data_IF_859317146161
#
_entry.id   IF_859317146161
#
_cell.length_a   1.000
_cell.length_b   1.000
_cell.length_c   1.000
_cell.angle_alpha   90.00
_cell.angle_beta   90.00
_cell.angle_gamma   90.00
#
_symmetry.space_group_name_H-M   'P 1'
#
loop_
_entity.id
_entity.type
_entity.pdbx_description
1 polymer ?
#
# COMPACT_ATOMS: atom_id res chain seq x y z
N UNK A 1 -8.09 39.78 -9.07
CA UNK A 1 -7.30 38.23 -9.29
C UNK A 1 -6.04 38.66 -9.18
N UNK A 2 -5.06 38.38 -7.80
CA UNK A 2 -3.80 38.82 -7.71
C UNK A 2 -2.95 37.45 -8.63
N UNK A 3 -2.11 38.36 -9.51
CA UNK A 3 -1.16 37.58 -9.78
C UNK A 3 0.04 37.34 -9.03
N UNK A 4 0.18 35.87 -8.94
CA UNK A 4 1.08 35.39 -7.83
C UNK A 4 2.38 35.68 -8.87
N UNK A 5 3.21 36.76 -8.50
CA UNK A 5 4.44 36.78 -9.05
C UNK A 5 5.30 35.47 -8.98
N UNK A 6 5.68 35.11 -9.41
CA UNK A 6 6.28 33.84 -9.54
C UNK A 6 8.19 34.37 -10.12
N UNK A 7 8.58 33.95 -9.08
CA UNK A 7 10.42 34.83 -9.64
C UNK A 7 10.91 34.31 -10.67
N UNK A 8 11.71 34.74 -11.66
CA UNK A 8 12.02 34.63 -13.34
C UNK A 8 12.97 32.93 -12.80
N UNK A 9 12.66 32.20 -13.72
CA UNK A 9 13.17 30.51 -13.46
C UNK A 9 14.68 30.48 -14.09
N UNK A 10 15.57 30.01 -13.09
CA UNK A 10 16.72 29.87 -13.73
C UNK A 10 16.56 29.09 -15.25
N UNK A 11 17.14 29.17 -16.36
CA UNK A 11 17.66 28.27 -17.30
C UNK A 11 17.90 26.74 -17.37
N UNK A 12 18.14 26.12 -15.91
CA UNK A 12 18.28 24.85 -15.81
C UNK A 12 16.98 24.25 -15.04
N UNK A 13 16.47 25.43 -14.60
CA UNK A 13 14.93 25.02 -14.13
C UNK A 13 13.77 24.52 -14.86
N UNK A 14 14.14 25.96 -16.22
CA UNK A 14 13.29 25.50 -16.98
C UNK A 14 13.52 24.69 -17.84
N UNK A 15 14.59 24.04 -18.25
CA UNK A 15 15.06 22.54 -19.01
C UNK A 15 14.54 21.75 -18.15
N UNK A 16 14.69 21.90 -16.84
CA UNK A 16 13.72 20.78 -16.25
C UNK A 16 11.99 20.55 -15.74
N UNK A 17 11.97 21.62 -16.09
CA UNK A 17 10.46 21.83 -16.30
C UNK A 17 10.16 20.93 -18.07
N UNK A 18 10.95 21.37 -18.71
CA UNK A 18 10.30 21.34 -20.16
C UNK A 18 10.08 19.61 -20.26
N UNK A 19 11.40 19.06 -19.94
CA UNK A 19 11.51 17.44 -19.52
C UNK A 19 10.62 16.53 -18.79
N UNK A 20 10.59 17.16 -18.13
CA UNK A 20 9.45 16.44 -17.05
C UNK A 20 7.84 16.61 -17.54
N UNK A 21 7.54 18.14 -18.13
CA UNK A 21 6.39 17.88 -19.31
C UNK A 21 6.32 16.74 -20.25
N UNK A 22 7.57 16.63 -21.00
CA UNK A 22 7.25 15.83 -22.24
C UNK A 22 7.46 14.52 -21.84
N UNK A 23 8.04 14.22 -20.42
CA UNK A 23 7.79 12.87 -20.17
C UNK A 23 6.33 12.62 -19.54
N UNK A 24 5.68 13.51 -18.57
CA UNK A 24 4.32 13.08 -18.43
C UNK A 24 3.20 13.33 -19.70
N UNK A 25 3.31 13.98 -20.68
CA UNK A 25 3.00 13.67 -21.74
C UNK A 25 3.05 12.63 -22.71
N UNK A 26 3.89 12.14 -22.31
CA UNK A 26 4.55 10.92 -22.78
C UNK A 26 3.57 9.55 -22.50
N UNK A 27 3.40 9.82 -21.16
CA UNK A 27 2.89 8.39 -19.86
C UNK A 27 1.69 9.04 -20.81
N UNK A 28 0.62 9.94 -20.51
CA UNK A 28 -0.67 10.00 -20.88
C UNK A 28 -1.00 9.78 -22.17
N UNK A 29 -0.03 9.84 -23.22
CA UNK A 29 -0.40 9.16 -24.57
C UNK A 29 -0.29 7.75 -24.51
N UNK A 30 -0.06 7.21 -23.26
CA UNK A 30 0.01 5.67 -22.99
C UNK A 30 -1.06 5.38 -22.12
N UNK A 31 -1.86 6.39 -22.25
CA UNK A 31 -3.26 6.28 -21.24
C UNK A 31 -2.72 5.95 -19.52
N UNK A 32 -1.76 6.38 -19.43
CA UNK A 32 -0.96 6.38 -18.13
C UNK A 32 -1.32 7.62 -17.54
N UNK A 33 -2.48 7.76 -16.47
CA UNK A 33 -2.60 8.52 -15.75
C UNK A 33 -1.65 9.70 -14.59
N UNK A 34 -1.52 10.88 -15.14
CA UNK A 34 -0.63 11.37 -14.40
C UNK A 34 -1.16 12.06 -13.44
N UNK A 35 -0.05 12.77 -12.15
CA UNK A 35 -0.19 13.96 -11.70
C UNK A 35 1.01 14.64 -11.27
N UNK A 36 1.08 15.81 -10.29
CA UNK A 36 2.44 16.44 -10.13
C UNK A 36 2.38 15.68 -8.22
N UNK A 37 4.11 15.67 -8.43
CA UNK A 37 4.13 15.20 -7.05
C UNK A 37 5.07 16.49 -6.63
N UNK A 38 5.81 16.76 -5.03
CA UNK A 38 6.87 17.88 -4.88
C UNK A 38 8.00 17.47 -5.48
N UNK A 39 8.46 18.77 -5.94
CA UNK A 39 9.90 18.35 -6.97
C UNK A 39 11.21 17.89 -6.05
N UNK A 40 11.71 16.68 -6.60
CA UNK A 40 13.02 16.57 -5.74
C UNK A 40 12.42 15.32 -4.54
N UNK A 41 10.73 15.11 -5.01
CA UNK A 41 10.57 14.07 -3.51
C UNK A 41 10.07 12.77 -4.12
N UNK A 42 9.57 12.04 -3.78
CA UNK A 42 9.00 10.77 -3.69
C UNK A 42 7.40 10.91 -3.38
N UNK A 43 7.21 12.11 -2.63
CA UNK A 43 6.09 12.67 -1.78
C UNK A 43 5.79 14.23 -0.68
N UNK A 44 4.74 14.44 -0.73
CA UNK A 44 3.68 14.48 -1.24
C UNK A 44 3.30 14.82 -2.72
N UNK A 45 1.95 14.05 -2.97
CA UNK A 45 1.22 15.13 -4.22
C UNK A 45 0.82 16.56 -4.01
N UNK A 46 1.07 16.68 -4.75
CA UNK A 46 0.83 18.51 -4.69
C UNK A 46 -0.68 18.83 -4.91
N UNK A 47 -1.54 17.99 -5.50
CA UNK A 47 -3.06 18.12 -6.14
C UNK A 47 -3.46 16.98 -4.75
N UNK A 48 -4.70 17.53 -4.08
CA UNK A 48 -5.67 16.65 -3.21
C UNK A 48 -6.40 15.51 -3.81
N UNK A 49 -6.41 14.60 -3.60
CA UNK A 49 -7.52 13.30 -4.48
C UNK A 49 -6.91 13.23 -5.09
N UNK A 50 -5.32 13.14 -5.55
CA UNK A 50 -4.69 12.04 -6.60
C UNK A 50 -5.20 11.20 -7.47
N UNK A 51 -6.11 10.60 -6.55
CA UNK A 51 -6.32 8.98 -7.00
C UNK A 51 -7.50 9.17 -7.95
N UNK A 52 -8.31 10.28 -7.79
CA UNK A 52 -9.68 10.67 -8.69
C UNK A 52 -8.88 11.81 -9.59
N UNK A 53 -8.01 12.79 -9.17
CA UNK A 53 -7.49 13.71 -10.10
C UNK A 53 -6.11 13.67 -10.95
N UNK A 54 -5.59 12.23 -11.11
CA UNK A 54 -4.80 12.14 -11.73
C UNK A 54 -5.59 12.16 -13.43
N UNK A 55 -4.58 12.63 -14.25
CA UNK A 55 -5.37 12.92 -15.87
C UNK A 55 -4.44 11.98 -17.00
N UNK A 56 -5.37 12.14 -18.23
CA UNK A 56 -4.32 11.62 -19.32
C UNK A 56 -4.33 13.06 -20.51
N UNK A 57 -5.26 14.18 -19.66
CA UNK A 57 -5.60 15.47 -20.67
C UNK A 57 -4.05 16.30 -20.34
N UNK A 58 -3.71 16.25 -22.22
CA UNK A 58 -2.59 16.83 -22.17
C UNK A 58 -2.84 18.90 -22.00
N UNK A 59 -4.25 19.16 -21.82
CA UNK A 59 -4.15 20.72 -21.54
C UNK A 59 -4.28 20.91 -20.02
N UNK A 60 -4.43 19.80 -19.05
CA UNK A 60 -4.66 19.70 -17.95
C UNK A 60 -3.05 19.16 -17.40
N UNK A 61 -2.05 18.81 -18.30
CA UNK A 61 -0.70 18.22 -17.76
C UNK A 61 -0.06 19.53 -18.14
N UNK A 62 -0.28 20.17 -19.16
CA UNK A 62 0.53 21.41 -19.35
C UNK A 62 0.42 22.26 -18.56
N UNK A 63 -0.91 22.37 -17.81
CA UNK A 63 -1.23 23.68 -16.81
C UNK A 63 0.06 23.54 -15.55
N UNK A 64 -0.21 21.66 -15.54
CA UNK A 64 0.23 21.38 -14.06
C UNK A 64 2.03 22.02 -14.41
N UNK A 65 2.56 21.48 -15.32
CA UNK A 65 3.85 21.52 -15.47
C UNK A 65 4.03 23.06 -16.17
N UNK A 66 3.58 23.85 -15.90
CA UNK A 66 3.79 25.43 -16.47
C UNK A 66 4.57 25.76 -16.08
N UNK A 67 4.97 25.90 -14.77
CA UNK A 67 5.89 27.10 -14.33
C UNK A 67 7.03 26.19 -13.07
N UNK A 68 6.81 25.06 -12.50
CA UNK A 68 6.74 24.07 -11.47
C UNK A 68 7.28 23.18 -12.03
N UNK A 69 9.02 22.59 -12.00
CA UNK A 69 9.59 21.25 -12.43
C UNK A 69 9.08 19.95 -11.58
N UNK A 70 7.67 20.16 -11.29
CA UNK A 70 6.60 18.72 -10.37
C UNK A 70 7.69 17.54 -10.88
N UNK A 71 8.00 16.65 -10.00
CA UNK A 71 7.98 15.04 -10.16
C UNK A 71 6.89 14.28 -10.64
N UNK A 72 7.07 13.52 -11.67
CA UNK A 72 5.44 12.64 -12.34
C UNK A 72 4.97 12.07 -11.29
N UNK A 73 3.76 11.32 -10.50
CA UNK A 73 3.65 10.81 -9.89
C UNK A 73 2.59 9.96 -11.03
N UNK A 74 2.20 8.30 -11.77
CA UNK A 74 1.31 7.73 -12.45
C UNK A 74 0.12 6.86 -11.13
N UNK A 75 -0.73 7.12 -11.60
CA UNK A 75 -1.50 6.36 -10.29
C UNK A 75 -1.97 5.38 -11.48
N UNK A 76 -1.24 3.94 -10.46
CA UNK A 76 -1.07 2.51 -11.25
C UNK A 76 -2.77 1.35 -11.48
N UNK A 77 -3.67 2.33 -10.43
CA UNK A 77 -5.12 1.46 -10.45
C UNK A 77 -5.93 2.18 -12.27
N UNK A 78 -6.02 3.14 -12.10
CA UNK A 78 -6.55 4.20 -13.31
C UNK A 78 -5.89 3.70 -14.79
N UNK A 79 -4.43 3.87 -14.61
CA UNK A 79 -3.50 3.43 -15.72
C UNK A 79 -3.75 1.67 -16.01
N UNK A 80 -4.51 0.87 -15.24
CA UNK A 80 -4.47 -0.72 -15.60
C UNK A 80 -2.99 -1.34 -15.19
N UNK A 81 -2.09 -0.57 -14.23
CA UNK A 81 -0.75 -0.96 -13.92
C UNK A 81 -0.78 -1.90 -12.86
N UNK A 82 0.29 -2.46 -12.74
CA UNK A 82 0.41 -3.20 -11.71
C UNK A 82 2.28 -3.35 -11.43
N UNK A 83 2.64 -2.34 -10.27
CA UNK A 83 3.49 -2.16 -10.38
C UNK A 83 4.70 -3.14 -9.51
N UNK A 84 5.24 -3.97 -9.84
CA UNK A 84 6.28 -5.28 -8.49
C UNK A 84 7.96 -4.10 -8.28
N UNK A 85 7.77 -3.36 -6.91
CA UNK A 85 8.24 -2.68 -6.27
C UNK A 85 8.88 -3.44 -5.73
N UNK A 86 10.68 -3.56 -6.01
CA UNK A 86 11.74 -4.78 -5.80
C UNK A 86 12.66 -3.27 -4.95
N UNK A 87 12.59 -3.50 -3.66
CA UNK A 87 13.62 -2.32 -2.52
C UNK A 87 14.66 -3.62 -2.72
N UNK A 88 15.79 -2.09 -1.80
CA UNK A 88 17.36 -2.88 -1.74
C UNK A 88 17.26 -3.02 -0.06
N UNK A 89 17.78 -3.60 0.47
CA UNK A 89 17.99 -3.34 2.44
C UNK A 89 18.45 -1.96 2.42
N UNK A 90 17.78 -1.25 3.49
CA UNK A 90 18.43 -0.24 4.33
C UNK A 90 19.83 -0.13 5.24
N UNK A 91 20.44 0.49 5.31
CA UNK A 91 21.65 0.43 6.19
C UNK A 91 21.79 -0.24 7.45
N UNK A 92 22.26 -1.43 7.64
CA UNK A 92 21.98 -2.39 8.67
C UNK A 92 20.96 -3.44 8.84
N UNK A 93 20.41 -3.29 7.27
CA UNK A 93 18.93 -4.74 7.42
C UNK A 93 20.03 -5.86 6.90
N UNK A 94 19.38 -6.83 7.40
CA UNK A 94 19.81 -8.30 6.91
C UNK A 94 18.60 -9.10 6.32
N UNK A 95 19.09 -9.85 4.89
CA UNK A 95 18.21 -10.60 4.80
C UNK A 95 17.61 -11.59 5.77
N UNK A 96 16.32 -12.17 6.23
CA UNK A 96 15.84 -13.52 6.61
C UNK A 96 17.14 -14.29 6.37
N UNK A 97 17.01 -15.26 7.16
CA UNK A 97 17.58 -16.16 7.02
C UNK A 97 17.07 -16.98 5.86
N UNK A 98 16.00 -17.57 5.84
CA UNK A 98 16.27 -18.48 4.14
C UNK A 98 16.32 -17.83 2.83
N UNK A 99 16.48 -16.49 2.79
CA UNK A 99 17.22 -15.67 1.66
C UNK A 99 18.60 -15.79 2.01
N UNK A 100 19.20 -14.97 3.41
CA UNK A 100 20.66 -14.92 3.55
C UNK A 100 21.24 -16.58 3.18
N UNK A 101 21.17 -17.30 3.54
CA UNK A 101 21.32 -18.87 3.25
C UNK A 101 21.35 -19.05 1.75
N UNK A 102 20.75 -18.44 0.74
CA UNK A 102 21.07 -18.44 -0.13
C UNK A 102 21.88 -17.30 -1.06
N UNK A 103 22.51 -16.55 -0.16
CA UNK A 103 22.60 -15.61 -0.83
C UNK A 103 21.98 -14.65 -1.22
N UNK A 104 20.58 -14.03 -1.16
CA UNK A 104 19.84 -13.20 -1.61
C UNK A 104 19.80 -12.22 -0.59
N UNK A 105 20.28 -10.84 -1.12
CA UNK A 105 20.07 -9.66 -0.34
C UNK A 105 19.30 -8.38 -0.97
N UNK A 106 18.60 -8.97 -1.50
CA UNK A 106 17.37 -7.88 -2.47
C UNK A 106 16.32 -7.98 -3.07
N UNK A 107 15.25 -7.69 -2.84
CA UNK A 107 13.77 -7.67 -3.65
C UNK A 107 13.88 -8.48 -5.13
N UNK A 108 14.92 -7.84 -5.69
CA UNK A 108 15.07 -8.30 -7.02
C UNK A 108 15.60 -10.16 -7.05
N UNK A 109 16.66 -10.09 -6.30
CA UNK A 109 17.26 -11.64 -5.42
C UNK A 109 16.20 -12.31 -5.33
N UNK A 110 14.92 -11.78 -4.64
CA UNK A 110 14.17 -13.03 -4.32
C UNK A 110 13.01 -13.43 -5.37
N UNK A 111 12.45 -12.40 -6.07
CA UNK A 111 11.73 -12.65 -7.16
C UNK A 111 12.31 -13.22 -7.73
N UNK A 112 13.49 -13.32 -8.31
CA UNK A 112 14.41 -14.46 -9.13
C UNK A 112 13.80 -15.53 -8.69
N UNK A 113 14.38 -16.18 -7.45
CA UNK A 113 14.47 -16.94 -6.57
C UNK A 113 13.17 -17.44 -6.71
N UNK A 114 11.82 -17.06 -6.37
CA UNK A 114 10.05 -17.14 -6.48
C UNK A 114 10.03 -17.66 -7.69
N UNK A 115 10.46 -16.88 -9.27
CA UNK A 115 10.44 -17.32 -10.36
C UNK A 115 11.13 -18.65 -10.59
N UNK A 116 12.00 -18.85 -10.02
CA UNK A 116 12.82 -20.21 -10.10
C UNK A 116 11.78 -21.73 -10.04
N UNK A 117 11.80 -21.22 -8.19
CA UNK A 117 10.45 -22.59 -7.72
C UNK A 117 9.08 -22.70 -8.55
N UNK A 118 8.30 -20.99 -9.19
CA UNK A 118 7.42 -21.71 -9.79
C UNK A 118 8.03 -22.48 -11.49
N UNK A 119 8.91 -22.52 -11.77
CA UNK A 119 10.06 -23.27 -12.94
C UNK A 119 9.71 -22.47 -13.97
N UNK A 120 9.46 -20.72 -13.75
CA UNK A 120 9.80 -20.02 -14.94
C UNK A 120 11.12 -18.56 -14.39
N UNK A 121 11.14 -17.72 -15.54
CA UNK A 121 11.96 -16.66 -14.86
C UNK A 121 10.93 -15.22 -14.85
N UNK A 122 11.65 -14.58 -14.51
CA UNK A 122 11.06 -12.95 -14.60
C UNK A 122 11.26 -12.80 -15.45
N UNK A 123 9.77 -12.25 -16.31
CA UNK A 123 9.61 -11.21 -17.37
C UNK A 123 9.99 -10.42 -17.58
N UNK A 124 10.28 -9.98 -18.77
CA UNK A 124 11.01 -8.64 -19.12
C UNK A 124 9.83 -7.89 -19.18
N UNK A 125 9.69 -6.64 -18.61
CA UNK A 125 8.34 -5.83 -19.09
C UNK A 125 8.95 -4.60 -19.16
N UNK A 126 8.16 -3.43 -19.15
CA UNK A 126 8.87 -2.18 -19.02
C UNK A 126 9.39 -2.11 -17.31
N UNK A 127 10.82 -1.54 -17.76
CA UNK A 127 11.47 -1.29 -15.92
C UNK A 127 12.00 -0.42 -15.80
N UNK A 128 12.15 0.72 -14.64
CA UNK A 128 12.89 1.83 -14.08
C UNK A 128 13.22 1.58 -12.19
N UNK A 129 15.04 2.07 -12.65
CA UNK A 129 15.44 1.90 -11.41
C UNK A 129 15.28 2.67 -10.44
N UNK A 130 15.07 3.00 -9.20
CA UNK A 130 14.63 3.42 -8.03
C UNK A 130 16.12 4.61 -7.30
N UNK A 131 16.14 5.47 -7.16
CA UNK A 131 17.15 6.34 -6.51
C UNK A 131 17.94 5.13 -5.57
N UNK A 132 17.24 4.22 -4.75
CA UNK A 132 17.91 3.51 -3.57
C UNK A 132 18.52 2.08 -4.45
N UNK A 133 19.08 2.15 -5.89
CA UNK A 133 18.94 1.07 -6.37
C UNK A 133 17.92 0.00 -6.35
N UNK A 134 17.22 -0.03 -6.58
CA UNK A 134 15.72 -1.01 -6.66
C UNK A 134 15.07 -1.24 -8.19
N UNK A 135 13.82 -1.13 -8.02
CA UNK A 135 13.47 -1.98 -9.62
C UNK A 135 11.74 -1.81 -9.42
N UNK A 136 11.58 -1.11 -10.50
CA UNK A 136 9.96 -1.01 -10.35
C UNK A 136 9.67 -1.82 -12.32
N UNK A 137 9.26 -2.65 -11.85
CA UNK A 137 8.28 -3.98 -12.93
C UNK A 137 7.08 -3.20 -13.42
N UNK A 138 6.90 -2.84 -14.30
CA UNK A 138 5.33 -2.64 -15.00
C UNK A 138 4.59 -3.53 -15.41
N UNK A 139 3.85 -4.07 -15.16
CA UNK A 139 2.75 -5.37 -15.55
C UNK A 139 1.60 -4.93 -15.93
N UNK A 140 0.24 -5.25 -16.77
CA UNK A 140 -0.97 -4.89 -17.02
C UNK A 140 -1.58 -5.64 -16.06
N UNK A 141 -2.66 -4.90 -15.60
CA UNK A 141 -3.59 -6.22 -14.36
C UNK A 141 -4.42 -7.09 -15.37
N UNK A 142 -4.38 -8.31 -15.09
CA UNK A 142 -5.12 -9.01 -15.79
C UNK A 142 -6.81 -8.31 -15.57
N UNK A 143 -7.42 -8.73 -17.33
CA UNK A 143 -8.20 -8.32 -17.11
C UNK A 143 -10.09 -8.60 -16.06
N UNK A 144 -10.75 -7.76 -15.13
CA UNK A 144 -11.45 -7.96 -14.25
C UNK A 144 -10.31 -7.45 -12.68
N UNK A 145 -9.15 -8.41 -12.66
CA UNK A 145 -8.30 -8.25 -11.26
C UNK A 145 -8.71 -6.40 -10.77
N UNK A 146 -9.02 -6.80 -9.38
CA UNK A 146 -8.12 -5.63 -8.63
C UNK A 146 -7.42 -5.85 -7.22
N UNK A 147 -6.34 -5.80 -7.88
CA UNK A 147 -5.45 -5.83 -7.56
C UNK A 147 -4.98 -4.93 -6.17
N UNK A 148 -4.37 -4.91 -4.97
CA UNK A 148 -4.31 -3.59 -4.53
C UNK A 148 -2.33 -3.59 -4.02
N UNK A 149 -2.34 -2.42 -3.27
CA UNK A 149 -1.04 -2.34 -2.68
C UNK A 149 -1.07 -3.02 -1.94
N UNK A 150 0.48 -3.83 -1.82
CA UNK A 150 0.92 -4.65 -0.81
C UNK A 150 2.48 -4.26 -0.36
N UNK A 151 2.80 -4.67 0.71
CA UNK A 151 4.00 -4.72 1.50
C UNK A 151 4.57 -6.28 1.51
N UNK A 152 5.48 -6.93 1.19
CA UNK A 152 6.23 -8.28 1.51
C UNK A 152 5.41 -9.24 1.44
N UNK A 153 4.29 -8.94 0.84
CA UNK A 153 3.35 -10.35 0.27
C UNK A 153 3.59 -11.66 -0.28
N UNK A 154 4.55 -10.62 -1.47
CA UNK A 154 5.24 -11.84 -2.59
C UNK A 154 6.38 -12.19 -1.76
N UNK A 155 7.45 -11.23 -1.11
CA UNK A 155 8.13 -11.70 -0.77
C UNK A 155 9.22 -10.50 -0.16
N UNK A 156 10.71 -10.61 0.95
CA UNK A 156 10.61 -9.95 0.90
C UNK A 156 11.66 -8.84 0.71
N UNK A 157 11.36 -7.30 1.21
CA UNK A 157 11.94 -6.81 -0.15
C UNK A 157 10.94 -6.62 -1.52
N UNK A 158 9.42 -6.95 -1.64
CA UNK A 158 8.71 -6.59 -2.35
C UNK A 158 7.94 -6.31 -2.20
N UNK A 159 7.41 -5.19 -2.95
CA UNK A 159 5.70 -4.23 -2.56
C UNK A 159 5.30 -4.30 -3.67
N UNK A 160 3.83 -4.00 -3.55
CA UNK A 160 3.58 -4.04 -5.16
C UNK A 160 2.49 -2.13 -4.82
N UNK A 161 2.41 -1.98 -5.82
CA UNK A 161 1.71 -0.56 -6.42
C UNK A 161 0.48 -1.06 -7.59
N UNK A 162 -0.33 -0.95 -7.08
CA UNK A 162 -1.83 -1.18 -7.69
C UNK A 162 -3.27 -0.63 -7.64
N UNK A 163 -4.37 -0.96 -7.37
CA UNK A 163 -5.24 0.03 -7.16
C UNK A 163 -5.07 0.99 -6.17
N UNK A 164 -5.34 1.93 -6.11
CA UNK A 164 -5.08 3.16 -4.98
C UNK A 164 -3.50 3.29 -4.58
N UNK A 165 -2.95 3.24 -5.72
CA UNK A 165 -1.49 3.34 -5.57
C UNK A 165 -0.92 4.13 -6.79
N UNK A 166 0.46 4.31 -6.34
CA UNK A 166 1.24 5.32 -7.57
C UNK A 166 2.07 5.14 -6.81
N UNK A 167 3.19 5.41 -8.55
CA UNK A 167 4.86 5.19 -8.45
C UNK A 167 5.56 6.64 -8.97
N UNK A 168 6.30 7.23 -8.11
CA UNK A 168 7.40 7.90 -9.15
C UNK A 168 7.87 7.40 -10.49
N UNK A 169 7.42 8.59 -11.58
CA UNK A 169 7.58 7.92 -13.27
C UNK A 169 9.26 8.49 -13.18
N UNK A 170 10.02 7.43 -14.35
CA UNK A 170 11.25 7.23 -14.79
C UNK A 170 10.88 8.69 -15.25
N UNK A 171 12.27 9.92 -15.44
CA UNK A 171 12.99 10.81 -15.73
C UNK A 171 12.69 11.95 -14.34
N UNK A 172 12.04 11.87 -13.30
CA UNK A 172 11.81 12.33 -12.31
C UNK A 172 12.82 12.55 -11.39
N UNK A 173 13.54 13.65 -10.97
CA UNK A 173 15.01 13.33 -10.49
C UNK A 173 14.28 13.46 -9.21
N UNK A 174 14.99 12.57 -8.07
CA UNK A 174 14.53 12.40 -7.12
C UNK A 174 15.90 11.73 -6.43
N UNK A 175 16.38 12.98 -5.43
CA UNK A 175 18.19 12.38 -5.03
C UNK A 175 17.77 10.64 -4.24
N UNK A 176 19.21 10.09 -4.89
CA UNK A 176 20.17 10.43 -5.20
C UNK A 176 20.71 10.46 -6.85
N UNK A 177 19.80 9.33 -7.55
CA UNK A 177 19.74 9.53 -8.64
C UNK A 177 18.94 10.03 -9.44
N UNK A 178 18.03 9.70 -9.12
CA UNK A 178 16.25 9.87 -9.41
C UNK A 178 15.94 8.57 -9.93
N UNK A 179 14.74 8.63 -10.57
CA UNK A 179 13.73 7.55 -11.50
C UNK A 179 14.79 7.54 -13.05
N UNK A 180 15.04 6.30 -13.29
CA UNK A 180 15.94 6.24 -14.81
C UNK A 180 14.70 4.63 -15.43
N UNK A 181 14.57 4.96 -16.67
CA UNK A 181 13.93 3.96 -17.54
C UNK A 181 15.63 3.25 -18.00
N UNK A 182 14.98 1.96 -17.90
CA UNK A 182 15.82 0.91 -18.56
C UNK A 182 15.36 0.01 -19.62
N UNK A 183 13.91 0.11 -19.07
CA UNK A 183 13.19 -1.05 -20.44
C UNK A 183 12.37 0.22 -21.06
N UNK A 184 11.99 0.74 -22.09
CA UNK A 184 11.21 1.15 -22.38
C UNK A 184 9.71 0.00 -23.72
N UNK A 185 10.17 -1.39 -23.40
CA UNK A 185 8.96 -1.89 -24.10
C UNK A 185 7.62 -1.51 -23.51
N UNK A 186 6.80 -2.34 -24.08
CA UNK A 186 5.18 -1.74 -23.26
C UNK A 186 5.28 -2.86 -22.19
N UNK A 187 4.55 -2.67 -21.37
CA UNK A 187 4.19 -3.26 -19.89
C UNK A 187 3.44 -4.73 -20.70
N UNK A 188 4.01 -5.92 -20.09
CA UNK A 188 2.85 -7.44 -20.14
C UNK A 188 1.76 -7.64 -19.75
N UNK A 189 1.65 -8.17 -19.29
CA UNK A 189 0.29 -8.92 -18.58
C UNK A 189 0.64 -9.30 -17.24
N UNK A 190 0.57 -9.36 -15.94
CA UNK A 190 1.36 -10.08 -14.44
C UNK A 190 1.20 -11.28 -15.11
N UNK A 191 2.55 -11.75 -14.89
CA UNK A 191 2.58 -13.40 -14.81
C UNK A 191 1.24 -14.35 -13.96
N UNK A 192 0.52 -14.94 -14.39
CA UNK A 192 -0.29 -15.64 -13.80
C UNK A 192 0.00 -16.22 -12.23
N UNK A 193 1.67 -16.44 -11.74
CA UNK A 193 1.67 -17.08 -10.54
C UNK A 193 1.84 -15.82 -9.40
N UNK A 194 2.59 -14.53 -9.91
CA UNK A 194 2.18 -12.76 -9.32
C UNK A 194 0.82 -12.60 -8.79
N UNK A 195 -0.27 -13.04 -10.03
CA UNK A 195 -1.57 -12.90 -9.71
C UNK A 195 -1.99 -13.53 -9.02
N UNK A 196 -1.73 -14.86 -8.56
CA UNK A 196 -2.00 -16.11 -7.83
C UNK A 196 -1.56 -15.36 -6.35
N UNK A 197 -0.34 -14.90 -6.24
CA UNK A 197 0.07 -14.48 -5.31
C UNK A 197 -0.55 -12.97 -4.43
N UNK A 198 -0.41 -12.07 -4.96
CA UNK A 198 -1.17 -11.22 -5.17
C UNK A 198 -2.90 -11.48 -4.44
N UNK A 199 -3.76 -12.43 -5.43
CA UNK A 199 -4.92 -12.60 -5.13
C UNK A 199 -5.40 -13.11 -3.45
N UNK A 200 -6.03 -11.71 -2.95
CA UNK A 200 -6.13 -12.02 -1.64
C UNK A 200 -7.10 -13.49 -1.38
N UNK A 201 -6.58 -14.30 -0.84
CA UNK A 201 -6.75 -16.17 -0.32
C UNK A 201 -8.00 -15.32 0.10
N UNK A 202 -9.63 -15.90 0.06
CA UNK A 202 -11.06 -15.60 0.52
C UNK A 202 -10.43 -16.04 2.14
N UNK A 203 -10.96 -15.08 2.62
CA UNK A 203 -10.57 -15.80 4.03
C UNK A 203 -11.63 -16.72 4.13
N UNK A 204 -11.13 -18.08 3.80
CA UNK A 204 -11.42 -19.41 4.76
C UNK A 204 -12.18 -18.71 5.81
N UNK A 205 -13.22 -18.77 6.14
CA UNK A 205 -13.82 -18.23 7.52
C UNK A 205 -13.03 -18.96 8.43
N UNK A 206 -12.09 -18.09 8.84
CA UNK A 206 -11.20 -18.59 10.32
C UNK A 206 -12.02 -19.26 10.99
N UNK A 207 -12.06 -20.12 11.02
CA UNK A 207 -12.98 -21.31 11.18
C UNK A 207 -13.37 -20.24 12.65
N UNK A 208 -15.21 -20.24 11.95
CA UNK A 208 -15.61 -19.47 13.36
C UNK A 208 -15.72 -20.46 14.37
N UNK A 209 -14.57 -20.05 15.30
CA UNK A 209 -14.20 -20.64 16.48
C UNK A 209 -15.34 -19.88 17.68
N UNK A 210 -16.62 -21.18 17.01
CA UNK A 210 -17.60 -21.07 18.07
C UNK A 210 -16.87 -20.90 19.96
N UNK A 211 -16.97 -19.67 20.08
CA UNK A 211 -16.60 -19.42 21.57
C UNK A 211 -17.40 -20.22 22.09
N UNK A 212 -17.16 -21.35 22.67
CA UNK A 212 -17.72 -21.92 23.88
C UNK A 212 -17.75 -20.83 24.76
N UNK A 213 -19.37 -20.29 25.11
CA UNK A 213 -19.53 -19.48 26.35
C UNK A 213 -18.57 -19.46 27.20
N UNK A 214 -17.92 -18.31 26.88
CA UNK A 214 -16.98 -18.16 28.17
C UNK A 214 -18.01 -18.40 29.30
N UNK A 215 -17.41 -18.78 30.47
CA UNK A 215 -17.93 -18.43 31.89
C UNK A 215 -17.89 -17.07 32.52
N UNK A 216 -17.30 -16.28 31.77
CA UNK A 216 -17.24 -14.68 31.77
C UNK A 216 -17.00 -14.25 30.52
N UNK A 217 -17.94 -13.73 29.79
CA UNK A 217 -18.04 -12.72 28.77
C UNK A 217 -17.30 -11.87 28.87
N UNK A 218 -17.40 -10.95 29.91
CA UNK A 218 -16.62 -9.93 30.00
C UNK A 218 -15.04 -9.95 30.02
N UNK A 219 -14.95 -10.78 30.92
CA UNK A 219 -13.27 -11.70 30.75
C UNK A 219 -12.54 -11.43 29.41
N UNK A 220 -13.46 -12.07 28.97
CA UNK A 220 -12.85 -12.50 26.98
C UNK A 220 -12.70 -11.43 26.26
N UNK A 221 -13.73 -10.56 26.68
CA UNK A 221 -13.92 -9.38 25.88
C UNK A 221 -12.56 -8.10 26.29
N UNK A 222 -12.49 -7.85 27.32
CA UNK A 222 -11.34 -7.43 28.23
C UNK A 222 -9.96 -8.19 27.66
N UNK A 223 -9.58 -9.24 27.71
CA UNK A 223 -8.43 -9.80 26.87
C UNK A 223 -7.98 -9.44 25.43
N UNK A 224 -9.57 -9.99 24.45
CA UNK A 224 -9.65 -9.66 23.21
C UNK A 224 -9.02 -8.23 22.90
N UNK A 225 -9.58 -7.10 24.03
CA UNK A 225 -9.34 -5.69 24.05
C UNK A 225 -7.69 -5.47 23.59
N UNK A 226 -7.36 -5.67 24.98
CA UNK A 226 -5.89 -5.81 25.35
C UNK A 226 -5.26 -6.56 24.27
N UNK A 227 -5.62 -7.57 23.69
CA UNK A 227 -5.20 -8.09 23.00
C UNK A 227 -4.43 -7.79 21.43
N UNK A 228 -5.41 -7.18 21.23
CA UNK A 228 -5.53 -6.56 20.00
C UNK A 228 -4.75 -5.23 19.97
N UNK A 229 -5.09 -4.32 20.85
CA UNK A 229 -4.38 -3.28 21.40
C UNK A 229 -2.71 -3.25 21.43
N UNK A 230 -2.37 -4.50 21.97
CA UNK A 230 -1.29 -4.50 22.39
C UNK A 230 -0.24 -5.11 20.80
N UNK A 231 -1.37 -5.80 19.82
CA UNK A 231 -0.52 -6.38 18.99
C UNK A 231 0.02 -5.26 17.80
N UNK A 232 -1.31 -4.13 17.79
CA UNK A 232 -1.53 -2.55 16.88
C UNK A 232 -0.12 -1.99 17.86
N UNK A 233 0.25 -1.75 18.78
CA UNK A 233 1.57 -1.35 19.84
C UNK A 233 2.39 -1.76 19.39
N UNK A 234 3.03 -2.59 18.95
CA UNK A 234 3.81 -3.39 19.29
C UNK A 234 4.25 -4.12 17.41
N UNK A 235 3.24 -3.33 16.84
CA UNK A 235 3.51 -3.61 15.14
C UNK A 235 4.83 -3.06 14.40
N UNK A 236 5.64 -3.91 13.74
CA UNK A 236 6.45 -3.68 13.25
C UNK A 236 6.44 -2.72 11.68
N UNK A 237 7.42 -1.86 11.65
CA UNK A 237 7.16 -0.66 10.77
C UNK A 237 7.02 -1.36 9.23
N UNK A 238 6.26 -0.45 8.70
CA UNK A 238 5.46 -1.27 7.66
C UNK A 238 4.63 -2.23 7.49
N UNK A 239 3.77 -2.87 8.87
CA UNK A 239 3.54 -3.13 9.10
C UNK A 239 1.65 -3.01 9.65
N UNK A 240 2.03 -1.16 10.07
CA UNK A 240 1.27 -0.64 11.36
C UNK A 240 -0.05 -0.89 10.59
N UNK A 241 -0.27 -0.86 8.97
CA UNK A 241 -1.83 -0.58 8.23
C UNK A 241 -2.68 -1.71 8.75
N UNK A 242 -1.65 -2.89 8.34
CA UNK A 242 -2.31 -4.06 8.52
C UNK A 242 -3.03 -4.74 9.72
N UNK A 243 -2.06 -4.33 10.43
CA UNK A 243 -2.16 -4.85 11.95
C UNK A 243 -3.05 -3.94 12.69
N UNK A 244 -3.37 -2.88 12.21
CA UNK A 244 -4.96 -2.05 12.40
C UNK A 244 -5.83 -2.01 12.04
N UNK A 245 -5.80 -2.39 10.85
CA UNK A 245 -6.71 -3.05 10.04
C UNK A 245 -7.76 -3.77 10.70
N UNK A 246 -6.56 -4.90 10.74
CA UNK A 246 -7.32 -6.51 11.07
C UNK A 246 -7.64 -6.19 12.92
N UNK A 247 -7.22 -5.90 13.19
CA UNK A 247 -7.38 -5.01 14.84
C UNK A 247 -8.83 -4.94 14.83
N UNK A 248 -9.12 -3.69 14.13
CA UNK A 248 -10.36 -2.46 14.33
C UNK A 248 -11.39 -3.53 13.34
N UNK A 249 -10.73 -4.71 12.63
CA UNK A 249 -12.23 -5.51 12.19
C UNK A 249 -12.70 -6.48 13.12
N UNK A 250 -11.00 -7.40 14.30
CA UNK A 250 -11.76 -8.19 14.96
C UNK A 250 -12.30 -7.61 16.22
N UNK A 251 -12.13 -6.43 16.59
CA UNK A 251 -13.16 -5.82 17.46
C UNK A 251 -14.60 -5.26 16.98
N UNK A 252 -14.57 -4.66 15.99
CA UNK A 252 -15.79 -4.35 15.23
C UNK A 252 -16.78 -5.87 15.11
N UNK A 253 -16.45 -7.06 14.60
CA UNK A 253 -16.76 -8.15 15.17
C UNK A 253 -17.59 -8.56 16.82
N UNK A 254 -17.02 -8.03 17.49
CA UNK A 254 -17.55 -7.99 19.17
C UNK A 254 -18.17 -6.92 19.28
N UNK A 255 -18.37 -5.65 18.68
CA UNK A 255 -19.18 -4.81 18.62
C UNK A 255 -20.35 -4.92 17.57
N UNK A 256 -20.48 -6.16 16.78
CA UNK A 256 -21.44 -6.11 15.61
C UNK A 256 -22.22 -7.26 16.89
N UNK A 257 -21.47 -7.67 17.38
CA UNK A 257 -22.09 -8.92 18.95
C UNK A 257 -22.98 -8.33 19.55
N UNK A 258 -22.99 -7.22 19.97
CA UNK A 258 -23.28 -6.21 21.32
C UNK A 258 -22.04 -6.55 22.07
N UNK A 259 -21.37 -7.58 21.91
CA UNK A 259 -20.57 -7.65 23.49
C UNK A 259 -19.12 -6.42 23.60
N UNK A 260 -19.18 -5.85 23.03
CA UNK A 260 -18.05 -4.14 23.04
C UNK A 260 -19.14 -3.09 22.47
N UNK A 261 -18.60 -1.72 23.35
CA UNK A 261 -19.09 -0.70 23.05
C UNK A 261 -18.18 -0.38 21.91
N UNK A 262 -18.75 0.15 20.50
CA UNK A 262 -17.57 0.38 19.44
C UNK A 262 -17.40 1.63 19.99
N UNK A 263 -17.49 2.94 20.39
CA UNK A 263 -17.23 4.00 20.86
C UNK A 263 -15.61 3.39 21.62
N UNK A 264 -15.84 2.40 22.67
CA UNK A 264 -15.08 2.19 23.45
C UNK A 264 -13.72 1.28 22.71
N UNK A 265 -13.93 0.33 21.60
CA UNK A 265 -13.00 -0.21 20.88
C UNK A 265 -12.28 0.77 19.79
N UNK A 266 -13.13 1.99 18.87
CA UNK A 266 -12.38 3.33 18.26
C UNK A 266 -11.15 3.62 19.47
N UNK A 267 -11.58 4.21 21.06
CA UNK A 267 -10.76 4.96 21.52
C UNK A 267 -9.41 4.34 21.94
N UNK A 268 -9.93 3.31 22.64
CA UNK A 268 -8.56 1.79 22.52
C UNK A 268 -7.72 1.90 21.16
N UNK A 269 -8.33 1.55 19.95
CA UNK A 269 -7.26 1.43 18.92
C UNK A 269 -7.06 2.65 19.00
N UNK A 270 -7.50 3.75 19.00
CA UNK A 270 -6.65 5.08 18.78
C UNK A 270 -5.64 5.39 19.59
N UNK A 271 -5.62 4.95 20.75
CA UNK A 271 -4.90 5.06 21.58
C UNK A 271 -3.51 4.32 21.47
N UNK A 272 -3.87 2.82 21.29
CA UNK A 272 -2.72 2.12 20.86
C UNK A 272 -2.23 2.51 19.57
N UNK A 273 -2.87 2.69 18.75
CA UNK A 273 -2.04 3.80 17.25
C UNK A 273 -1.37 4.73 17.61
N UNK A 274 -1.69 5.51 18.63
CA UNK A 274 -0.81 6.48 18.50
C UNK A 274 0.51 6.27 18.68
N UNK A 275 1.04 5.12 19.55
CA UNK A 275 2.19 4.97 19.67
C UNK A 275 3.39 4.54 18.17
N UNK A 276 2.23 4.27 17.38
CA UNK A 276 3.00 4.07 15.93
C UNK A 276 3.45 5.35 15.22
N UNK A 277 3.15 6.65 15.46
CA UNK A 277 3.58 7.93 14.93
C UNK A 277 4.61 8.06 15.36
N UNK A 278 5.71 7.56 14.58
CA UNK A 278 7.03 8.65 14.93
C UNK A 278 8.12 8.84 13.29
N UNK A 279 8.97 9.18 13.61
CA UNK A 279 9.48 10.19 12.30
C UNK A 279 10.12 9.09 11.71
N UNK A 280 10.28 7.22 11.85
CA UNK A 280 10.49 6.55 10.04
C UNK A 280 8.84 5.87 9.95
N UNK A 281 7.90 6.59 10.28
CA UNK A 281 6.49 6.28 10.05
C UNK A 281 5.88 7.04 9.51
N UNK A 282 5.24 6.96 8.37
CA UNK A 282 4.28 7.53 7.57
C UNK A 282 3.01 8.20 7.79
N UNK A 283 2.72 7.02 8.97
CA UNK A 283 1.40 6.78 9.35
C UNK A 283 0.79 8.58 10.14
N UNK A 284 -0.28 8.73 9.31
CA UNK A 284 -0.96 10.12 9.56
C UNK A 284 -2.11 10.08 10.76
N UNK A 285 -2.32 10.97 12.08
CA UNK A 285 -3.78 10.63 12.24
C UNK A 285 -4.90 10.41 11.98
N UNK A 286 -4.77 11.17 10.33
CA UNK A 286 -6.56 11.09 9.83
C UNK A 286 -6.43 9.91 8.76
N UNK A 287 -5.20 8.95 8.79
CA UNK A 287 -5.48 7.61 8.53
C UNK A 287 -5.75 6.67 9.26
N UNK A 288 -5.13 6.51 10.34
CA UNK A 288 -5.59 5.77 11.63
C UNK A 288 -7.03 5.82 11.67
N UNK A 289 -7.16 6.83 11.90
CA UNK A 289 -9.28 6.99 12.16
C UNK A 289 -9.60 6.70 10.87
N UNK A 290 -9.27 6.55 9.77
CA UNK A 290 -9.67 6.16 8.40
C UNK A 290 -9.82 4.49 8.34
N UNK A 291 -9.07 3.96 9.02
CA UNK A 291 -8.87 2.57 8.94
C UNK A 291 -9.45 2.01 10.25
N UNK A 292 -9.76 2.76 11.41
CA UNK A 292 -10.17 2.32 12.66
C UNK A 292 -11.71 2.03 12.17
N UNK A 293 -11.95 3.46 11.26
CA UNK A 293 -13.34 3.18 11.10
C UNK A 293 -13.89 2.19 10.23
N UNK A 294 -13.12 2.00 9.13
CA UNK A 294 -13.89 1.39 7.95
C UNK A 294 -13.09 -0.47 8.49
N UNK A 295 -12.52 -0.52 9.67
CA UNK A 295 -12.18 -1.83 10.20
C UNK A 295 -13.46 -2.24 10.87
N UNK A 296 -13.64 -1.36 11.81
CA UNK A 296 -15.04 -1.52 13.17
C UNK A 296 -15.93 -1.77 11.90
N UNK A 297 -16.54 -0.80 10.96
CA UNK A 297 -17.54 -1.01 10.10
C UNK A 297 -17.36 -2.13 9.90
N UNK A 298 -16.96 -2.58 8.75
CA UNK A 298 -16.75 -3.94 8.42
C UNK A 298 -16.54 -5.72 9.42
N UNK A 299 -16.11 -4.76 10.34
CA UNK A 299 -16.52 -6.04 11.60
C UNK A 299 -17.56 -6.45 12.31
N UNK A 300 -18.39 -4.86 12.39
CA UNK A 300 -19.59 -4.93 12.72
C UNK A 300 -20.35 -5.80 11.76
N UNK A 301 -20.52 -5.81 10.39
CA UNK A 301 -21.55 -6.12 9.14
C UNK A 301 -21.36 -7.77 9.13
N UNK A 302 -20.15 -8.38 10.23
CA UNK A 302 -19.72 -9.41 10.39
C UNK A 302 -19.68 -10.13 11.67
N UNK A 303 -20.42 -10.14 12.35
CA UNK A 303 -20.65 -9.95 14.33
C UNK A 303 -20.29 -11.80 14.70
N UNK A 304 -19.40 -11.92 15.73
CA UNK A 304 -18.95 -13.21 15.58
C UNK A 304 -20.27 -13.78 16.03
N UNK A 305 -20.59 -15.31 16.10
CA UNK A 305 -21.63 -16.17 16.17
C UNK A 305 -21.50 -16.40 17.70
N UNK A 306 -22.27 -15.93 18.60
CA UNK A 306 -22.00 -16.76 20.03
C UNK A 306 -23.21 -17.81 20.71
N UNK A 307 -22.85 -19.20 20.55
CA UNK A 307 -23.83 -20.45 20.94
C UNK A 307 -24.28 -19.77 22.36
N UNK A 308 -25.40 -19.34 22.88
CA UNK A 308 -25.95 -19.58 24.13
C UNK A 308 -26.35 -20.93 24.00
N UNK A 309 -25.58 -21.20 25.61
CA UNK A 309 -25.77 -22.79 26.11
C UNK A 309 -27.21 -22.78 26.48
N UNK A 310 -28.36 -23.11 26.07
CA UNK A 310 -29.50 -23.86 26.92
C UNK A 310 -29.42 -24.55 28.07
N UNK A 311 -29.43 -24.12 28.70
CA UNK A 311 -29.46 -24.80 29.69
C UNK A 311 -30.89 -25.69 30.25
N UNK A 312 -30.92 -27.16 29.35
CA UNK A 312 -32.04 -27.49 29.66
C UNK A 312 -31.89 -28.24 31.44
N UNK A 313 -32.87 -27.63 32.05
CA UNK A 313 -33.27 -27.46 33.69
C UNK A 313 -34.21 -28.74 33.30
N UNK A 314 -33.98 -29.85 33.23
CA UNK A 314 -34.61 -31.33 33.67
C UNK A 314 -35.63 -31.28 34.88
N UNK A 315 -36.72 -30.97 34.61
CA UNK A 315 -37.96 -31.28 35.80
C UNK A 315 -37.82 -32.86 35.77
N UNK A 316 -37.26 -33.75 37.37
CA UNK A 316 -38.30 -34.93 37.99
C UNK A 316 -39.23 -34.07 38.48
#
# INVERSE_FOLDING_TARGET
MTTLDHPPMTPAADAARTSLRAWALHFAARDWYVFPITPGAKKPPVISQWETRASTDPDQIIRWWRYIPYAIGISTGPSGLVVIDLDTPKPGETAPDRWATLGITSGAGVLRALARQHATTVTPTYAVTTPSGGWHLYYTAPPGARLRNTHDVIGWKIDTRAHGGYVVAPGSPVPPSGYELVDDRDPVELPGWLHQALTPKPLTALSVSTVAAAANPSGYVSAALRGECQRVRTAPSGQHNAVLCRAAYALGQLAGAGLLDQDTARAELTAAAGALISADCDCTPREIARVITAGLAAGAANPRRTTRRTSHQGAA
#
